data_IF_331568949380
#
_entry.id   IF_331568949380
#
_cell.length_a   1.000
_cell.length_b   1.000
_cell.length_c   1.000
_cell.angle_alpha   90.00
_cell.angle_beta   90.00
_cell.angle_gamma   90.00
#
_symmetry.space_group_name_H-M   'P 1'
#
loop_
_entity.id
_entity.type
_entity.pdbx_description
1 polymer ?
#
# COMPACT_ATOMS: atom_id res chain seq x y z
N UNK A 1 24.53 -4.40 -13.25
CA UNK A 1 23.89 -3.81 -12.30
C UNK A 1 23.21 -5.23 -12.01
N UNK A 2 23.25 -5.97 -10.98
CA UNK A 2 23.06 -7.41 -10.35
C UNK A 2 21.28 -8.06 -10.94
N UNK A 3 20.95 -8.63 -10.65
CA UNK A 3 19.92 -9.51 -10.60
C UNK A 3 19.37 -9.37 -9.25
N UNK A 4 19.81 -9.64 -8.32
CA UNK A 4 19.93 -9.04 -7.20
C UNK A 4 19.32 -7.69 -6.93
N UNK A 5 20.21 -7.15 -7.20
CA UNK A 5 19.80 -5.66 -6.85
C UNK A 5 18.68 -4.85 -7.74
N UNK A 6 18.19 -5.67 -9.13
CA UNK A 6 16.72 -5.29 -9.95
C UNK A 6 15.53 -5.69 -9.14
N UNK A 7 15.73 -7.17 -8.14
CA UNK A 7 14.66 -8.00 -7.76
C UNK A 7 14.16 -6.98 -6.27
N UNK A 8 15.41 -6.61 -5.46
CA UNK A 8 15.07 -5.78 -4.58
C UNK A 8 14.61 -4.37 -4.54
N UNK A 9 15.13 -3.49 -5.88
CA UNK A 9 14.36 -2.52 -6.18
C UNK A 9 13.16 -2.55 -6.65
N UNK A 10 12.65 -3.67 -7.41
CA UNK A 10 11.25 -3.85 -7.71
C UNK A 10 10.80 -4.23 -6.30
N UNK A 11 10.54 -4.63 -5.64
CA UNK A 11 10.09 -5.23 -4.17
C UNK A 11 9.90 -4.37 -3.27
N UNK A 12 11.15 -3.35 -3.24
CA UNK A 12 11.21 -1.76 -2.13
C UNK A 12 9.88 -0.60 -3.07
N UNK A 13 9.80 -0.50 -4.10
CA UNK A 13 9.19 0.30 -5.45
C UNK A 13 7.52 -0.38 -4.93
N UNK A 14 7.50 -1.47 -4.98
CA UNK A 14 6.19 -2.33 -5.09
C UNK A 14 5.46 -1.95 -3.60
N UNK A 15 6.64 -1.92 -2.27
CA UNK A 15 6.23 -1.55 -0.63
C UNK A 15 5.87 -0.45 -0.69
N UNK A 16 6.40 0.70 -1.22
CA UNK A 16 6.35 1.82 -1.42
C UNK A 16 5.02 2.53 -2.08
N UNK A 17 4.55 1.99 -3.32
CA UNK A 17 3.67 2.15 -3.74
C UNK A 17 2.08 1.91 -3.47
N UNK A 18 2.44 -0.13 -2.46
CA UNK A 18 1.58 -0.55 -1.43
C UNK A 18 1.05 0.81 -0.35
N UNK A 19 2.22 1.51 0.20
CA UNK A 19 1.96 2.04 1.09
C UNK A 19 1.34 3.69 0.74
N UNK A 20 2.00 4.12 -0.26
CA UNK A 20 0.92 5.20 -0.68
C UNK A 20 -0.42 5.48 -1.20
N UNK A 21 -0.67 4.29 -2.07
CA UNK A 21 -2.01 3.96 -2.74
C UNK A 21 -2.73 3.68 -1.57
N UNK A 22 -2.21 2.94 -0.79
CA UNK A 22 -2.84 2.37 0.27
C UNK A 22 -3.37 3.07 1.44
N UNK A 23 -2.22 4.41 1.66
CA UNK A 23 -2.98 5.34 2.35
C UNK A 23 -3.54 6.40 1.63
N UNK A 24 -3.70 6.63 0.46
CA UNK A 24 -4.49 7.54 -0.67
C UNK A 24 -6.10 6.88 -0.32
N UNK A 25 -5.94 5.49 -0.23
CA UNK A 25 -7.50 4.74 -0.23
C UNK A 25 -8.28 4.48 1.31
N UNK A 26 -7.44 4.62 2.47
CA UNK A 26 -8.00 5.25 3.41
C UNK A 26 -8.13 6.18 3.70
N UNK A 27 -7.63 7.43 2.99
CA UNK A 27 -8.00 8.56 3.26
C UNK A 27 -9.17 9.01 2.74
N UNK A 28 -9.21 8.15 1.57
CA UNK A 28 -10.59 8.71 0.89
C UNK A 28 -11.77 7.53 1.20
N UNK A 29 -11.81 6.39 1.88
CA UNK A 29 -12.62 5.84 2.78
C UNK A 29 -12.85 6.81 3.75
N UNK A 30 -11.92 7.41 4.69
CA UNK A 30 -11.86 8.72 5.78
C UNK A 30 -13.20 9.85 5.55
N UNK A 31 -12.80 10.36 4.05
CA UNK A 31 -13.45 11.66 3.36
C UNK A 31 -14.97 10.59 3.37
N UNK A 32 -14.71 9.85 2.23
CA UNK A 32 -16.67 9.43 2.21
C UNK A 32 -17.18 9.12 3.54
N UNK A 33 -16.68 8.85 4.87
CA UNK A 33 -17.36 9.29 6.13
C UNK A 33 -17.34 10.60 6.77
N UNK A 34 -17.08 11.41 6.07
CA UNK A 34 -17.06 12.59 6.29
C UNK A 34 -16.10 13.42 7.57
N UNK A 35 -15.29 12.11 7.45
CA UNK A 35 -14.25 12.37 8.56
C UNK A 35 -12.99 13.43 7.95
N UNK A 36 -12.78 14.37 7.94
CA UNK A 36 -12.06 15.44 7.30
C UNK A 36 -10.17 15.48 8.21
N UNK A 37 -9.54 14.78 7.97
CA UNK A 37 -8.44 15.24 8.93
C UNK A 37 -7.59 16.51 8.23
N UNK A 38 -7.83 16.76 7.19
CA UNK A 38 -6.95 17.63 6.03
C UNK A 38 -7.44 18.90 6.24
N UNK A 39 -9.27 19.53 6.01
CA UNK A 39 -9.30 20.45 6.06
C UNK A 39 -9.81 20.43 7.34
N UNK A 40 -9.96 19.84 8.53
CA UNK A 40 -10.65 20.31 10.16
C UNK A 40 -9.22 20.45 10.58
N UNK A 41 -8.89 22.06 11.38
CA UNK A 41 -7.61 22.41 12.54
C UNK A 41 -7.81 21.84 13.85
N UNK A 42 -9.05 21.38 13.70
CA UNK A 42 -9.30 20.65 15.62
C UNK A 42 -8.78 19.52 15.66
N UNK A 43 -8.17 19.09 16.93
CA UNK A 43 -7.57 17.62 17.50
C UNK A 43 -9.02 16.77 17.61
N UNK A 44 -10.07 16.95 17.01
CA UNK A 44 -11.20 15.82 17.57
C UNK A 44 -11.01 14.62 17.26
N UNK A 45 -11.92 13.67 17.90
CA UNK A 45 -12.12 12.19 17.57
C UNK A 45 -12.45 12.16 15.78
N UNK A 46 -12.89 12.83 15.35
CA UNK A 46 -13.06 12.41 13.54
C UNK A 46 -11.55 12.65 13.25
N UNK A 47 -10.61 13.77 13.32
CA UNK A 47 -9.36 13.54 12.85
C UNK A 47 -8.58 12.35 13.44
N UNK A 48 -8.62 11.97 14.94
CA UNK A 48 -8.12 10.44 15.01
C UNK A 48 -8.27 9.48 14.59
N UNK A 49 -9.51 9.11 13.98
CA UNK A 49 -10.25 8.47 13.69
C UNK A 49 -9.78 8.08 11.79
N UNK A 50 -9.80 9.10 10.96
CA UNK A 50 -9.08 9.70 9.74
C UNK A 50 -7.74 8.53 9.84
N UNK A 51 -6.97 9.68 10.39
CA UNK A 51 -5.67 9.08 10.85
C UNK A 51 -5.20 7.91 10.63
N UNK A 52 -5.84 7.11 11.89
CA UNK A 52 -5.85 5.84 12.06
C UNK A 52 -6.46 4.66 10.88
N UNK A 53 -7.63 5.05 10.54
CA UNK A 53 -7.63 5.20 9.09
C UNK A 53 -6.55 4.95 7.69
N UNK A 54 -6.23 6.41 7.31
CA UNK A 54 -4.89 6.29 6.78
C UNK A 54 -4.10 5.50 7.10
N UNK A 55 -3.53 5.87 8.12
CA UNK A 55 -2.46 4.47 8.93
C UNK A 55 -2.68 2.93 8.46
N UNK A 56 -4.17 2.21 8.97
CA UNK A 56 -4.41 1.19 8.42
C UNK A 56 -4.54 1.01 6.81
N UNK A 57 -5.06 1.63 6.36
CA UNK A 57 -4.85 1.65 4.77
C UNK A 57 -3.85 1.61 4.34
N UNK A 58 -2.66 1.99 4.37
CA UNK A 58 -1.14 2.44 4.47
C UNK A 58 -0.25 0.95 4.38
N UNK A 59 -0.49 0.45 5.76
CA UNK A 59 -0.46 -0.87 5.82
C UNK A 59 -0.77 -2.22 5.27
N UNK A 60 -2.06 -2.19 5.12
CA UNK A 60 -3.20 -2.62 4.25
C UNK A 60 -3.08 -2.82 3.08
N UNK A 61 -2.44 -1.69 2.33
CA UNK A 61 -1.88 -1.58 1.26
C UNK A 61 -0.35 -2.04 0.53
N UNK A 62 0.40 -1.71 1.83
CA UNK A 62 1.81 -2.62 1.47
C UNK A 62 1.61 -4.22 1.66
N UNK A 63 0.71 -4.85 1.90
CA UNK A 63 0.50 -6.35 2.60
C UNK A 63 -0.08 -6.94 1.19
N UNK A 64 -1.12 -6.11 0.77
CA UNK A 64 -2.04 -6.46 -0.69
C UNK A 64 -0.76 -6.22 -1.65
N UNK A 65 0.23 -5.32 -2.30
CA UNK A 65 1.23 -5.23 -2.68
C UNK A 65 2.30 -6.51 -3.15
N UNK A 66 2.87 -6.54 -1.62
CA UNK A 66 2.99 -7.93 -1.16
C UNK A 66 2.94 -9.32 -1.45
N UNK A 67 1.55 -9.54 -1.04
CA UNK A 67 1.02 -10.80 -1.61
C UNK A 67 0.85 -10.78 -3.39
N UNK A 68 0.45 -9.61 -3.75
CA UNK A 68 0.19 -9.76 -5.44
C UNK A 68 1.74 -9.85 -6.14
N UNK A 69 2.41 -9.48 -5.66
CA UNK A 69 4.35 -9.64 -6.33
C UNK A 69 4.20 -10.54 -5.88
N UNK A 70 4.37 -11.46 -4.75
CA UNK A 70 4.83 -12.98 -4.60
C UNK A 70 3.45 -14.04 -5.75
N UNK A 71 2.33 -13.51 -5.71
CA UNK A 71 1.59 -14.36 -6.51
C UNK A 71 2.68 -14.22 -7.93
N UNK A 72 2.63 -13.09 -8.25
CA UNK A 72 3.45 -12.67 -9.99
C UNK A 72 4.86 -13.36 -10.18
N UNK A 73 5.46 -13.51 -8.88
CA UNK A 73 6.78 -13.98 -8.66
C UNK A 73 6.61 -15.54 -8.80
N UNK A 74 5.37 -16.18 -8.59
CA UNK A 74 4.78 -17.48 -8.45
C UNK A 74 4.63 -18.19 -9.78
N UNK A 75 3.91 -17.16 -10.75
CA UNK A 75 3.94 -17.24 -11.76
C UNK A 75 4.86 -17.49 -12.81
N UNK A 76 5.95 -16.06 -12.27
CA UNK A 76 6.95 -15.98 -13.43
C UNK A 76 7.97 -17.62 -13.56
N UNK A 77 7.85 -18.00 -12.21
CA UNK A 77 8.91 -19.12 -11.94
C UNK A 77 8.26 -20.45 -12.64
N UNK A 78 6.11 -20.40 -12.70
CA UNK A 78 6.09 -21.59 -13.32
C UNK A 78 6.53 -21.72 -15.25
N UNK A 79 6.48 -20.54 -15.49
CA UNK A 79 6.45 -19.71 -17.20
C UNK A 79 7.80 -20.30 -17.37
N UNK A 80 8.66 -20.03 -16.82
CA UNK A 80 10.52 -20.17 -16.81
C UNK A 80 10.70 -21.61 -16.92
N UNK A 81 10.10 -22.45 -16.06
CA UNK A 81 10.09 -23.64 -16.24
C UNK A 81 9.29 -24.49 -17.32
N UNK A 82 8.43 -24.12 -18.21
CA UNK A 82 7.64 -24.54 -19.64
C UNK A 82 8.77 -24.54 -20.11
N UNK A 83 9.17 -26.27 -21.00
CA UNK A 83 10.33 -26.59 -21.52
C UNK A 83 9.71 -26.03 -23.17
#
# INVERSE_FOLDING_TARGET
MDAAMKKALQEGLADALGFVLGALAGWWVGQAFGLDFIASKAWGMPEMISLALILAGSGAGRWLCRQALAQWQAKQQQQQKKP
#
